data_IF_179484324821
#
_entry.id   IF_179484324821
#
_cell.length_a   1.000
_cell.length_b   1.000
_cell.length_c   1.000
_cell.angle_alpha   90.00
_cell.angle_beta   90.00
_cell.angle_gamma   90.00
#
_symmetry.space_group_name_H-M   'P 1'
#
loop_
_entity.id
_entity.type
_entity.pdbx_description
1 polymer ?
#
# COMPACT_ATOMS: atom_id res chain seq x y z
N UNK A 1 11.94 -6.45 -17.51
CA UNK A 1 12.36 -5.73 -16.12
C UNK A 1 13.70 -6.78 -15.44
N UNK A 2 13.86 -5.71 -14.94
CA UNK A 2 14.92 -6.59 -13.65
C UNK A 2 14.55 -7.00 -12.70
N UNK A 3 15.86 -8.52 -12.70
CA UNK A 3 15.06 -9.68 -11.57
C UNK A 3 16.07 -9.17 -10.55
N UNK A 4 16.23 -8.83 -9.54
CA UNK A 4 17.24 -9.06 -8.91
C UNK A 4 17.70 -10.42 -8.04
N UNK A 5 18.94 -10.80 -8.00
CA UNK A 5 18.87 -11.98 -6.82
C UNK A 5 18.04 -11.64 -5.18
N UNK A 6 17.62 -13.04 -5.18
CA UNK A 6 16.89 -12.65 -3.40
C UNK A 6 17.54 -11.67 -2.49
N UNK A 7 16.64 -11.18 -1.33
CA UNK A 7 17.69 -10.11 -0.51
C UNK A 7 18.18 -8.46 -1.05
N UNK A 8 17.53 -8.42 -2.20
CA UNK A 8 18.12 -7.06 -2.58
C UNK A 8 16.29 -6.57 -3.35
N UNK A 9 16.35 -5.12 -2.78
CA UNK A 9 15.41 -4.37 -3.23
C UNK A 9 15.56 -2.84 -4.15
N UNK A 10 14.93 -2.53 -5.11
CA UNK A 10 14.63 -1.56 -5.85
C UNK A 10 14.30 -0.68 -4.89
N UNK A 11 13.96 0.04 -3.59
CA UNK A 11 13.32 0.79 -3.25
C UNK A 11 13.73 0.59 -1.41
N UNK A 12 13.94 1.84 -1.04
CA UNK A 12 13.87 1.84 0.62
C UNK A 12 12.24 1.82 0.95
N UNK A 13 11.92 1.11 2.60
CA UNK A 13 10.69 0.94 2.91
C UNK A 13 11.00 1.20 4.44
N UNK A 14 9.48 1.88 4.52
CA UNK A 14 9.70 2.43 5.98
C UNK A 14 8.12 2.53 6.22
N UNK A 15 8.54 1.90 7.78
CA UNK A 15 7.16 1.53 8.92
C UNK A 15 7.29 2.27 9.63
N UNK A 16 6.06 1.86 10.55
CA UNK A 16 6.51 2.53 12.32
C UNK A 16 6.46 1.17 12.97
N UNK A 17 6.69 1.87 14.13
CA UNK A 17 7.18 0.62 15.87
C UNK A 17 5.52 -0.11 15.70
N UNK A 18 4.34 0.24 15.64
CA UNK A 18 2.67 -0.06 15.53
C UNK A 18 2.83 -1.10 14.82
N UNK A 19 3.46 -0.74 13.22
CA UNK A 19 2.65 -2.17 12.32
C UNK A 19 3.72 -3.02 12.29
N UNK A 20 4.89 -2.75 12.92
CA UNK A 20 5.90 -3.77 12.90
C UNK A 20 6.09 -5.01 13.87
N UNK A 21 5.27 -4.14 14.74
CA UNK A 21 4.68 -5.13 16.19
C UNK A 21 3.62 -6.17 15.93
N UNK A 22 2.99 -6.07 14.65
CA UNK A 22 2.15 -7.23 13.75
C UNK A 22 3.21 -8.26 13.68
N UNK A 23 4.04 -8.28 13.37
CA UNK A 23 5.12 -9.21 12.61
C UNK A 23 5.67 -9.81 13.99
N UNK A 24 6.04 -9.19 14.89
CA UNK A 24 6.57 -10.04 16.31
C UNK A 24 5.32 -10.37 16.83
N UNK A 25 4.14 -10.02 16.95
CA UNK A 25 3.19 -11.01 17.81
C UNK A 25 2.74 -11.96 16.62
N UNK A 26 3.49 -12.56 15.85
CA UNK A 26 3.65 -13.68 14.51
C UNK A 26 4.17 -14.33 15.15
N UNK A 27 5.45 -13.95 15.73
CA UNK A 27 6.42 -14.66 16.03
C UNK A 27 7.67 -14.48 14.98
N UNK A 28 7.55 -14.19 13.90
CA UNK A 28 8.18 -13.95 13.38
C UNK A 28 9.49 -12.79 13.09
N UNK A 29 9.44 -12.68 14.18
CA UNK A 29 10.53 -12.14 14.35
C UNK A 29 10.56 -11.63 15.91
N UNK A 30 11.43 -11.06 16.52
CA UNK A 30 11.85 -10.76 18.02
C UNK A 30 12.65 -9.29 18.03
N UNK A 31 11.61 -8.63 19.18
CA UNK A 31 12.25 -7.62 19.01
C UNK A 31 13.77 -7.03 18.95
N UNK A 32 14.48 -7.78 19.71
CA UNK A 32 16.11 -7.61 19.39
C UNK A 32 16.30 -7.56 17.83
N UNK A 33 15.62 -8.84 16.62
CA UNK A 33 15.92 -8.56 15.40
C UNK A 33 15.43 -7.31 14.73
N UNK A 34 14.19 -6.75 14.91
CA UNK A 34 13.84 -5.85 14.78
C UNK A 34 14.66 -4.48 14.78
N UNK A 35 14.72 -4.22 16.04
CA UNK A 35 16.10 -3.09 16.37
C UNK A 35 17.12 -3.13 15.72
N UNK A 36 17.82 -4.76 14.98
CA UNK A 36 18.95 -4.75 14.10
C UNK A 36 18.64 -4.56 12.90
N UNK A 37 17.87 -4.02 12.43
CA UNK A 37 17.11 -4.06 11.17
C UNK A 37 16.65 -2.43 10.79
N UNK A 38 17.07 -1.85 12.19
CA UNK A 38 16.49 0.19 11.87
C UNK A 38 17.59 0.54 11.36
N UNK A 39 17.41 0.97 10.28
CA UNK A 39 18.28 1.87 9.55
C UNK A 39 18.63 3.34 10.10
N UNK A 40 17.61 4.01 10.21
CA UNK A 40 16.97 4.97 10.73
C UNK A 40 15.79 5.26 11.32
N UNK A 41 15.31 5.91 12.53
CA UNK A 41 14.05 6.16 13.33
C UNK A 41 14.22 7.58 13.57
N UNK A 42 13.41 8.64 12.51
CA UNK A 42 13.28 9.92 12.70
C UNK A 42 12.32 10.30 13.85
N UNK A 43 12.14 11.81 14.17
CA UNK A 43 11.00 12.65 15.39
C UNK A 43 10.01 12.80 15.12
N UNK A 44 10.29 13.38 13.60
CA UNK A 44 8.72 14.14 12.87
C UNK A 44 8.98 13.77 11.78
N UNK A 45 7.52 13.55 10.90
CA UNK A 45 6.84 13.76 10.02
C UNK A 45 6.31 14.78 9.42
N UNK A 46 6.42 15.84 8.48
CA UNK A 46 5.56 16.53 7.84
C UNK A 46 4.88 16.61 6.47
N UNK A 47 3.78 16.84 6.68
CA UNK A 47 2.89 16.75 5.47
C UNK A 47 2.44 18.52 5.16
N UNK A 48 2.74 18.87 3.94
CA UNK A 48 2.30 20.15 3.70
C UNK A 48 2.57 20.11 2.21
N UNK A 49 1.28 20.56 1.71
CA UNK A 49 1.08 21.08 -0.02
C UNK A 49 1.20 22.15 -0.31
N UNK A 50 2.25 22.75 -1.29
CA UNK A 50 1.80 24.25 -1.75
C UNK A 50 0.54 24.81 -1.82
N UNK A 51 0.75 26.17 -1.06
CA UNK A 51 -0.66 27.02 -0.91
C UNK A 51 -0.47 28.34 -0.90
N UNK A 52 0.58 28.77 -2.35
CA UNK A 52 0.94 30.17 -2.47
C UNK A 52 -0.33 30.65 -3.51
N UNK A 53 -0.71 29.60 -4.30
CA UNK A 53 -2.06 30.47 -5.05
C UNK A 53 -3.33 29.93 -4.55
N UNK A 54 -3.40 29.35 -3.26
CA UNK A 54 -4.92 28.89 -2.94
C UNK A 54 -5.34 29.89 -2.51
N UNK A 55 -6.35 30.29 -2.13
CA UNK A 55 -7.55 31.09 -1.40
C UNK A 55 -7.24 30.75 0.37
N UNK A 56 -7.10 31.88 1.27
CA UNK A 56 -6.97 32.01 2.16
C UNK A 56 -7.42 31.19 3.22
N UNK A 57 -8.57 30.92 2.82
CA UNK A 57 -9.03 29.94 3.35
C UNK A 57 -8.91 27.99 3.58
N UNK A 58 -8.51 28.34 2.29
CA UNK A 58 -8.17 27.21 1.86
C UNK A 58 -6.08 26.86 2.20
N UNK A 59 -6.12 27.50 2.58
CA UNK A 59 -4.06 27.26 3.47
C UNK A 59 -4.61 26.06 4.33
N UNK A 60 -3.50 25.38 4.70
CA UNK A 60 -3.57 24.97 5.87
C UNK A 60 -2.30 24.46 6.71
N UNK A 61 -2.27 24.70 8.05
CA UNK A 61 -0.81 24.33 8.94
C UNK A 61 -0.11 23.07 8.24
N UNK A 62 1.15 23.19 8.95
CA UNK A 62 1.73 22.14 8.66
C UNK A 62 0.89 20.61 9.36
N UNK A 63 0.97 19.30 9.02
CA UNK A 63 0.24 18.04 9.29
C UNK A 63 1.91 17.64 10.23
N UNK A 64 2.21 17.54 11.16
CA UNK A 64 2.64 16.17 12.15
C UNK A 64 2.16 15.15 11.97
N UNK A 65 3.07 14.04 12.06
CA UNK A 65 2.78 12.61 12.28
C UNK A 65 4.53 12.04 12.39
N UNK A 66 4.59 12.00 13.81
CA UNK A 66 5.83 11.60 14.06
C UNK A 66 5.80 9.93 14.31
N UNK A 67 4.76 9.12 14.45
CA UNK A 67 4.82 7.51 13.79
C UNK A 67 4.13 7.15 12.91
N UNK A 68 4.24 7.88 11.72
CA UNK A 68 3.76 7.45 9.92
C UNK A 68 5.34 7.02 9.52
N UNK A 69 5.17 6.07 9.18
CA UNK A 69 6.93 5.73 8.35
C UNK A 69 7.67 6.37 8.86
N UNK A 70 8.30 6.23 9.99
CA UNK A 70 8.92 6.94 10.80
C UNK A 70 10.45 5.82 11.22
N UNK A 71 10.31 4.89 10.70
CA UNK A 71 11.26 4.01 10.21
C UNK A 71 11.31 3.72 9.26
N UNK A 72 13.07 4.10 8.43
CA UNK A 72 14.12 3.29 7.81
C UNK A 72 14.53 1.96 8.04
N UNK A 73 13.92 1.13 7.44
CA UNK A 73 14.65 -0.30 7.37
C UNK A 73 15.61 -0.41 6.66
N UNK A 74 16.51 -1.43 6.93
CA UNK A 74 17.66 -1.98 5.97
C UNK A 74 16.90 -3.17 5.22
N UNK A 75 16.62 -2.93 4.29
CA UNK A 75 15.89 -3.74 3.23
C UNK A 75 16.61 -4.92 3.24
N UNK A 76 17.98 -5.09 2.98
CA UNK A 76 19.03 -5.93 3.00
C UNK A 76 18.63 -6.92 4.36
N UNK A 77 19.48 -6.33 5.06
CA UNK A 77 19.37 -7.42 6.56
C UNK A 77 17.75 -7.89 6.34
N UNK A 78 16.57 -7.37 6.38
CA UNK A 78 15.48 -7.70 6.73
C UNK A 78 15.12 -9.08 6.05
N UNK A 79 15.33 -9.10 4.70
CA UNK A 79 14.96 -9.70 3.72
C UNK A 79 15.88 -11.13 3.83
N UNK A 80 17.15 -11.15 3.85
CA UNK A 80 18.61 -11.47 4.94
C UNK A 80 17.54 -12.47 5.91
N UNK A 81 17.07 -11.90 6.67
CA UNK A 81 16.63 -12.47 8.17
C UNK A 81 15.68 -13.34 7.46
N UNK A 82 14.30 -13.09 6.78
CA UNK A 82 13.41 -13.56 6.19
C UNK A 82 13.71 -14.97 5.67
N UNK A 83 14.78 -15.16 4.54
CA UNK A 83 15.47 -15.97 4.27
C UNK A 83 16.26 -17.04 4.91
N UNK A 84 16.58 -16.64 6.03
CA UNK A 84 17.91 -17.79 6.70
C UNK A 84 16.94 -18.40 7.98
N UNK A 85 15.81 -17.67 7.99
CA UNK A 85 14.55 -18.25 8.64
C UNK A 85 13.52 -19.16 8.11
N UNK A 86 13.45 -18.97 6.72
CA UNK A 86 12.62 -19.78 6.00
C UNK A 86 13.52 -20.66 5.73
N UNK A 87 14.97 -21.10 5.48
CA UNK A 87 15.81 -22.21 5.65
C UNK A 87 15.95 -23.24 6.46
N UNK A 88 16.15 -22.31 7.74
CA UNK A 88 15.97 -23.07 9.25
C UNK A 88 14.67 -23.56 9.29
N UNK A 89 13.44 -23.26 8.69
CA UNK A 89 12.06 -23.94 8.68
C UNK A 89 12.29 -24.97 7.60
N UNK A 90 12.97 -25.10 6.96
CA UNK A 90 13.17 -26.32 5.81
C UNK A 90 12.71 -26.25 4.42
N UNK A 91 12.74 -24.70 4.31
CA UNK A 91 12.30 -23.81 2.74
C UNK A 91 13.77 -24.13 2.05
N UNK A 92 13.14 -23.96 0.71
CA UNK A 92 14.18 -23.52 -0.09
C UNK A 92 13.91 -22.32 -0.84
N UNK A 93 15.09 -21.98 -0.96
CA UNK A 93 15.21 -21.10 -1.79
C UNK A 93 15.63 -20.61 -3.36
N UNK A 94 15.13 -20.79 -4.72
CA UNK A 94 15.83 -20.84 -5.99
C UNK A 94 16.00 -19.71 -6.26
N UNK A 95 16.86 -18.90 -6.24
CA UNK A 95 17.13 -17.52 -6.87
C UNK A 95 17.71 -17.78 -8.34
N UNK A 96 17.37 -16.56 -8.88
CA UNK A 96 17.45 -16.47 -10.41
C UNK A 96 16.44 -17.66 -11.28
N UNK A 97 15.52 -17.91 -10.62
CA UNK A 97 14.61 -18.94 -11.50
C UNK A 97 13.33 -18.60 -11.64
N UNK A 98 13.44 -17.89 -13.55
CA UNK A 98 11.99 -17.64 -13.99
C UNK A 98 10.56 -17.93 -13.51
N UNK A 99 9.73 -17.94 -13.24
CA UNK A 99 8.34 -18.61 -13.91
C UNK A 99 8.19 -17.98 -15.20
N UNK A 100 7.68 -19.37 -15.86
CA UNK A 100 7.39 -19.65 -16.91
C UNK A 100 5.79 -20.06 -17.20
N UNK A 101 5.40 -20.45 -16.37
CA UNK A 101 4.16 -21.14 -16.08
C UNK A 101 3.48 -22.42 -14.85
N UNK A 102 2.06 -22.30 -14.70
CA UNK A 102 1.44 -23.48 -14.05
C UNK A 102 0.55 -23.88 -14.54
N UNK A 103 0.20 -25.14 -13.84
CA UNK A 103 -0.65 -26.00 -14.54
C UNK A 103 -1.48 -26.76 -13.35
N UNK A 104 -2.40 -26.53 -13.36
CA UNK A 104 -3.22 -26.38 -11.87
C UNK A 104 -3.60 -27.81 -12.16
N UNK A 105 -4.19 -28.73 -11.34
CA UNK A 105 -4.99 -29.99 -11.60
C UNK A 105 -5.93 -30.48 -10.24
N UNK A 106 -6.67 -31.14 -9.93
CA UNK A 106 -7.73 -31.47 -8.87
C UNK A 106 -6.76 -31.80 -7.53
N UNK A 107 -5.32 -32.58 -8.06
CA UNK A 107 -4.67 -32.91 -6.85
C UNK A 107 -2.96 -31.92 -6.18
N UNK A 108 -3.37 -30.79 -7.26
CA UNK A 108 -1.85 -30.04 -7.19
C UNK A 108 -1.90 -28.65 -8.33
N UNK A 109 -0.68 -28.29 -8.22
CA UNK A 109 -0.34 -27.11 -8.63
C UNK A 109 0.64 -27.70 -9.70
N UNK A 110 1.66 -27.71 -10.59
CA UNK A 110 2.73 -28.54 -10.96
C UNK A 110 3.55 -26.73 -11.72
N UNK A 111 4.90 -26.08 -11.42
CA UNK A 111 5.35 -24.93 -11.77
C UNK A 111 6.50 -25.37 -12.26
N UNK A 112 6.48 -25.13 -13.98
CA UNK A 112 7.49 -24.34 -14.80
C UNK A 112 8.11 -23.45 -14.54
N UNK A 113 9.60 -23.68 -14.28
CA UNK A 113 10.85 -22.47 -14.21
C UNK A 113 11.74 -22.47 -15.11
N UNK A 114 12.57 -21.47 -15.74
CA UNK A 114 13.95 -21.55 -15.67
C UNK A 114 15.13 -20.99 -15.41
N UNK A 115 16.01 -21.90 -14.91
CA UNK A 115 16.83 -21.45 -14.40
C UNK A 115 17.94 -19.79 -15.14
N UNK A 116 17.92 -19.04 -14.69
CA UNK A 116 18.68 -17.76 -15.66
C UNK A 116 19.90 -17.60 -16.01
N UNK A 117 20.40 -18.51 -15.34
CA UNK A 117 22.30 -19.05 -14.90
C UNK A 117 22.55 -19.77 -16.07
N UNK A 118 21.66 -21.00 -15.81
CA UNK A 118 22.59 -22.40 -16.74
C UNK A 118 20.57 -22.46 -17.63
N UNK A 119 20.22 -21.66 -17.83
CA UNK A 119 18.85 -21.37 -19.02
C UNK A 119 18.46 -22.77 -19.05
N UNK A 120 18.44 -24.10 -17.63
CA UNK A 120 17.77 -25.08 -17.73
C UNK A 120 16.34 -24.96 -17.33
N UNK A 121 15.52 -25.65 -17.82
CA UNK A 121 14.26 -25.75 -17.08
C UNK A 121 14.18 -26.79 -15.67
N UNK A 122 13.47 -25.85 -14.81
CA UNK A 122 13.09 -26.68 -13.58
C UNK A 122 11.83 -27.05 -13.55
N UNK A 123 10.83 -28.11 -12.63
CA UNK A 123 9.58 -28.23 -12.38
C UNK A 123 9.52 -28.73 -10.98
N UNK A 124 8.24 -27.96 -10.24
CA UNK A 124 8.30 -28.09 -8.99
C UNK A 124 6.68 -28.26 -8.63
N UNK A 125 6.10 -29.45 -7.73
CA UNK A 125 4.76 -29.59 -8.08
C UNK A 125 4.50 -29.62 -6.27
N UNK A 126 3.46 -29.05 -5.88
CA UNK A 126 3.17 -28.44 -4.12
C UNK A 126 1.49 -29.31 -4.65
N UNK A 127 0.80 -28.45 -3.22
CA UNK A 127 -0.72 -28.43 -3.18
C UNK A 127 -1.46 -27.26 -2.96
N UNK A 128 -0.55 -26.15 -2.98
CA UNK A 128 -1.05 -24.60 -3.24
C UNK A 128 0.41 -24.12 -4.26
N UNK A 129 0.01 -22.74 -4.66
CA UNK A 129 0.69 -21.97 -5.57
C UNK A 129 0.36 -20.55 -4.79
N UNK A 130 1.29 -19.69 -4.26
CA UNK A 130 1.42 -18.31 -3.86
C UNK A 130 1.72 -17.27 -4.39
N UNK A 131 1.23 -17.01 -5.20
CA UNK A 131 1.60 -15.66 -5.84
C UNK A 131 1.78 -14.13 -5.54
N UNK A 132 3.30 -14.35 -5.33
CA UNK A 132 3.70 -12.91 -4.87
C UNK A 132 4.64 -12.22 -5.59
N UNK A 133 4.50 -12.78 -6.81
CA UNK A 133 5.49 -11.84 -7.99
C UNK A 133 5.14 -10.47 -8.32
N UNK A 134 4.84 -9.60 -7.27
CA UNK A 134 4.39 -8.06 -7.47
C UNK A 134 3.59 -7.55 -8.60
N UNK A 135 3.59 -6.32 -8.98
CA UNK A 135 3.08 -5.42 -9.78
C UNK A 135 3.02 -6.21 -11.63
N UNK A 136 3.82 -7.13 -11.76
CA UNK A 136 4.20 -8.04 -13.05
C UNK A 136 4.05 -9.29 -13.02
N UNK A 137 3.12 -10.11 -12.53
CA UNK A 137 2.55 -11.28 -11.81
C UNK A 137 1.81 -11.37 -13.25
N UNK A 138 2.19 -12.31 -14.38
CA UNK A 138 1.42 -12.91 -15.33
C UNK A 138 0.32 -13.54 -14.66
N UNK A 139 0.65 -14.45 -13.85
CA UNK A 139 -1.07 -14.85 -13.17
C UNK A 139 -2.29 -13.91 -12.92
N UNK A 140 -1.73 -12.85 -12.09
CA UNK A 140 -2.58 -11.82 -11.77
C UNK A 140 -3.51 -11.48 -13.27
N UNK A 141 -2.26 -11.19 -14.36
CA UNK A 141 -2.71 -10.59 -15.62
C UNK A 141 -3.84 -11.28 -16.01
N UNK A 142 -3.81 -12.86 -16.56
CA UNK A 142 -4.41 -13.78 -16.83
C UNK A 142 -5.64 -14.00 -16.04
N UNK A 143 -5.66 -13.95 -14.67
CA UNK A 143 -6.68 -13.80 -13.74
C UNK A 143 -7.55 -12.72 -14.08
N UNK A 144 -7.44 -11.67 -14.51
CA UNK A 144 -7.83 -9.79 -14.20
C UNK A 144 -8.08 -9.66 -15.37
N UNK A 145 -7.39 -10.22 -16.78
CA UNK A 145 -7.71 -9.50 -18.21
C UNK A 145 -6.77 -8.09 -18.46
N UNK A 146 -7.27 -7.36 -18.94
CA UNK A 146 -6.87 -6.08 -19.37
C UNK A 146 -6.81 -4.69 -18.73
N UNK A 147 -7.10 -5.30 -17.69
CA UNK A 147 -7.83 -4.10 -16.63
C UNK A 147 -6.98 -4.55 -14.78
N UNK A 148 -5.76 -5.06 -14.76
CA UNK A 148 -5.09 -5.35 -13.70
C UNK A 148 -5.22 -4.08 -12.85
N UNK A 149 -4.61 -3.35 -13.31
CA UNK A 149 -4.64 -2.08 -12.91
C UNK A 149 -5.93 -0.93 -13.53
N UNK A 150 -6.34 0.02 -12.54
CA UNK A 150 -7.23 1.23 -13.22
C UNK A 150 -6.32 2.03 -12.72
N UNK A 151 -5.41 2.59 -11.70
CA UNK A 151 -4.62 3.58 -11.22
C UNK A 151 -2.77 3.17 -11.03
N UNK A 152 -2.39 4.34 -11.61
CA UNK A 152 -0.74 3.58 -10.84
C UNK A 152 -0.35 5.52 -10.58
N UNK A 153 1.18 5.03 -9.74
CA UNK A 153 1.80 6.11 -9.37
C UNK A 153 3.02 5.99 -9.63
N UNK A 154 3.53 6.73 -11.30
CA UNK A 154 4.70 6.76 -11.57
C UNK A 154 5.47 7.52 -10.58
N UNK A 155 6.38 6.64 -9.76
CA UNK A 155 7.80 7.58 -9.04
C UNK A 155 9.07 6.88 -9.76
N UNK A 156 9.64 8.17 -8.91
CA UNK A 156 11.03 8.37 -9.46
C UNK A 156 11.92 8.73 -8.17
N UNK A 157 13.29 8.90 -7.98
CA UNK A 157 13.73 9.02 -6.91
C UNK A 157 15.36 8.70 -6.66
N UNK A 158 16.01 8.93 -5.47
CA UNK A 158 17.24 8.57 -5.37
C UNK A 158 17.64 8.28 -3.78
N UNK A 159 18.80 7.63 -3.77
CA UNK A 159 19.13 7.35 -2.44
C UNK A 159 20.81 8.41 -2.04
N UNK A 160 20.63 9.57 -2.03
CA UNK A 160 22.05 10.47 -1.55
C UNK A 160 22.33 10.74 -0.25
N UNK A 161 23.60 11.20 -0.42
CA UNK A 161 24.28 11.57 0.71
C UNK A 161 25.39 13.00 0.38
N UNK A 162 25.58 14.16 1.33
CA UNK A 162 26.46 15.20 0.87
C UNK A 162 25.44 16.19 1.21
N UNK A 163 24.30 15.93 1.73
CA UNK A 163 23.42 16.77 2.40
C UNK A 163 23.79 17.98 3.37
N UNK A 164 23.59 18.90 2.94
CA UNK A 164 24.37 19.85 4.81
C UNK A 164 23.12 19.66 5.69
N UNK A 165 23.45 19.31 6.52
CA UNK A 165 22.40 19.69 7.85
C UNK A 165 21.43 20.89 8.11
N UNK A 166 22.05 22.00 8.02
CA UNK A 166 21.44 23.34 7.88
C UNK A 166 20.37 23.49 6.88
N UNK A 167 20.29 22.56 5.57
CA UNK A 167 19.63 22.65 4.38
C UNK A 167 18.32 21.38 4.65
N UNK A 168 18.73 20.13 5.90
CA UNK A 168 18.02 19.51 5.90
C UNK A 168 18.60 18.38 7.35
N UNK A 169 17.69 18.60 8.67
CA UNK A 169 17.85 18.14 9.56
C UNK A 169 17.67 16.01 9.39
N UNK A 170 18.31 15.20 9.52
CA UNK A 170 18.20 13.94 9.38
C UNK A 170 16.79 13.17 10.54
N UNK A 171 16.94 14.16 11.57
CA UNK A 171 15.67 14.00 12.45
C UNK A 171 14.35 14.20 11.88
N UNK A 172 13.85 14.66 10.67
CA UNK A 172 13.03 14.56 9.98
C UNK A 172 12.56 13.98 8.85
N UNK A 173 11.35 13.61 8.58
CA UNK A 173 11.05 13.48 7.19
C UNK A 173 9.85 14.05 6.78
N UNK A 174 9.90 14.16 5.51
CA UNK A 174 8.77 14.75 4.14
C UNK A 174 7.76 13.74 4.30
N UNK A 175 6.80 13.42 4.44
CA UNK A 175 5.69 12.12 4.45
C UNK A 175 4.78 12.33 3.45
N UNK A 176 4.34 13.79 2.63
CA UNK A 176 3.54 14.25 1.88
C UNK A 176 4.24 15.37 1.97
N UNK A 177 4.53 16.18 0.34
CA UNK A 177 4.82 17.18 0.42
C UNK A 177 4.36 17.78 -0.94
N UNK A 178 4.12 19.00 -1.36
CA UNK A 178 4.31 19.63 -3.21
C UNK A 178 5.25 20.71 -2.89
N UNK A 179 6.23 20.90 -3.75
CA UNK A 179 6.56 22.26 -3.90
C UNK A 179 5.90 23.19 -4.60
N UNK A 180 4.89 22.58 -5.63
CA UNK A 180 4.40 23.40 -6.22
C UNK A 180 2.86 23.04 -6.96
N UNK A 181 1.95 23.64 -7.34
CA UNK A 181 0.85 23.40 -8.27
C UNK A 181 0.98 22.85 -9.43
N UNK A 182 -0.26 21.85 -10.02
CA UNK A 182 -0.20 21.17 -11.25
C UNK A 182 1.30 21.63 -12.36
N UNK A 183 1.83 20.27 -12.55
CA UNK A 183 3.14 20.61 -13.73
C UNK A 183 2.75 19.96 -15.12
N UNK A 184 2.82 20.12 -15.59
CA UNK A 184 2.16 19.59 -17.12
C UNK A 184 1.53 18.27 -17.26
N UNK A 185 -0.16 18.95 -16.55
CA UNK A 185 -0.97 17.81 -16.38
C UNK A 185 -0.41 16.64 -14.88
N UNK A 186 -0.06 17.16 -14.04
CA UNK A 186 0.66 16.31 -12.83
C UNK A 186 0.04 17.17 -11.84
N UNK A 187 -0.37 17.04 -10.61
CA UNK A 187 0.43 17.50 -9.07
C UNK A 187 1.50 16.30 -9.11
N UNK A 188 2.13 17.01 -8.84
CA UNK A 188 4.07 16.63 -8.28
C UNK A 188 4.17 16.21 -6.67
N UNK A 189 4.25 15.43 -6.22
CA UNK A 189 4.00 15.15 -4.62
C UNK A 189 5.73 14.20 -4.57
N UNK A 190 6.50 14.84 -3.16
CA UNK A 190 7.96 14.37 -2.66
C UNK A 190 7.34 13.74 -1.64
N UNK A 191 8.21 12.51 -1.26
CA UNK A 191 8.26 11.89 -0.16
C UNK A 191 9.70 11.46 0.50
N UNK A 192 10.12 11.73 1.19
CA UNK A 192 11.69 11.94 1.79
C UNK A 192 11.84 12.05 3.03
N UNK A 193 12.84 10.54 3.35
CA UNK A 193 13.55 9.94 4.76
C UNK A 193 15.00 9.92 4.58
N UNK A 194 15.21 10.18 6.23
CA UNK A 194 16.35 9.61 6.52
C UNK A 194 16.85 8.22 6.47
N UNK A 195 17.36 7.58 5.57
CA UNK A 195 18.04 6.48 5.39
C UNK A 195 19.42 6.03 6.40
N UNK A 196 20.18 4.98 5.99
CA UNK A 196 21.72 4.69 6.86
C UNK A 196 22.82 6.07 7.06
N UNK A 197 22.98 6.25 8.08
CA UNK A 197 23.84 6.79 8.47
C UNK A 197 23.61 8.09 7.99
N UNK A 198 24.50 8.96 6.90
CA UNK A 198 24.05 10.32 6.25
C UNK A 198 23.19 10.12 4.91
N UNK A 199 23.01 8.90 4.91
CA UNK A 199 21.76 8.81 3.81
C UNK A 199 20.48 9.24 3.61
N UNK A 200 19.92 9.68 2.76
CA UNK A 200 18.95 10.53 2.33
C UNK A 200 17.77 10.03 0.92
N UNK A 201 16.77 9.28 1.61
CA UNK A 201 16.15 8.79 0.48
C UNK A 201 14.81 9.61 -0.11
N UNK A 202 14.69 10.04 -1.75
CA UNK A 202 13.76 11.23 -2.19
C UNK A 202 13.02 9.90 -3.08
N UNK A 203 11.86 10.35 -3.16
CA UNK A 203 10.86 10.23 -3.92
C UNK A 203 10.01 11.68 -4.17
N UNK A 204 9.81 11.52 -5.79
CA UNK A 204 8.86 12.08 -6.77
C UNK A 204 7.85 11.28 -7.06
N UNK A 205 6.72 11.53 -7.07
CA UNK A 205 5.47 10.60 -7.56
C UNK A 205 4.46 11.84 -7.51
N UNK A 206 3.65 10.78 -8.55
CA UNK A 206 2.03 11.56 -8.68
C UNK A 206 0.88 10.27 -9.10
N UNK A 207 -0.38 10.59 -8.25
CA UNK A 207 -1.64 10.00 -8.83
C UNK A 207 -1.73 10.03 -10.46
N UNK A 208 -1.76 9.02 -11.07
CA UNK A 208 -1.88 8.44 -12.67
C UNK A 208 -3.10 7.91 -12.90
N UNK A 209 -3.97 7.59 -13.82
CA UNK A 209 -4.79 7.22 -14.64
C UNK A 209 -3.67 6.37 -15.45
N UNK A 210 -4.34 5.16 -15.88
CA UNK A 210 -3.52 4.46 -16.85
C UNK A 210 -3.90 4.58 -18.42
N UNK A 211 -3.47 5.36 -19.27
CA UNK A 211 -3.88 6.07 -20.09
C UNK A 211 -3.07 5.31 -21.35
N UNK A 212 -3.39 5.00 -23.22
CA UNK A 212 -2.18 4.58 -23.77
C UNK A 212 -1.78 6.38 -24.55
N UNK A 213 -2.21 6.87 -24.13
CA UNK A 213 -2.10 8.50 -24.89
C UNK A 213 -1.00 9.21 -23.72
N UNK A 214 -1.42 8.76 -22.54
CA UNK A 214 -0.15 9.56 -21.54
C UNK A 214 -0.36 8.24 -20.38
N UNK A 215 1.21 7.48 -20.72
CA UNK A 215 1.25 6.48 -19.98
C UNK A 215 1.78 6.67 -18.75
N UNK A 216 2.42 7.62 -18.48
CA UNK A 216 3.06 8.25 -17.41
C UNK A 216 4.47 8.29 -17.59
N UNK A 217 5.24 8.84 -18.29
CA UNK A 217 6.80 8.73 -18.59
C UNK A 217 7.03 8.54 -17.38
N UNK A 218 8.36 7.79 -16.78
CA UNK A 218 9.29 7.92 -15.60
C UNK A 218 10.53 8.67 -16.14
N UNK A 219 10.99 8.68 -17.32
CA UNK A 219 11.90 9.82 -18.20
C UNK A 219 11.41 11.09 -17.82
N UNK A 220 10.77 11.75 -18.30
CA UNK A 220 10.07 12.83 -18.18
C UNK A 220 9.80 13.77 -16.35
N UNK A 221 9.80 12.54 -15.71
CA UNK A 221 9.40 12.91 -14.25
C UNK A 221 11.01 12.78 -13.85
N UNK A 222 11.59 12.34 -14.24
CA UNK A 222 13.24 12.18 -14.00
C UNK A 222 13.85 13.72 -14.32
N UNK A 223 13.56 14.60 -15.05
CA UNK A 223 13.90 15.57 -15.56
C UNK A 223 13.29 16.76 -14.91
N UNK A 224 11.97 16.12 -14.43
CA UNK A 224 10.98 17.28 -13.19
C UNK A 224 11.92 17.16 -11.65
N UNK A 225 12.18 15.94 -11.46
CA UNK A 225 13.35 15.47 -10.14
C UNK A 225 14.54 15.78 -9.89
N UNK A 226 15.26 16.44 -11.16
CA UNK A 226 16.82 16.91 -11.02
C UNK A 226 16.65 18.53 -11.61
N UNK A 227 15.53 19.09 -12.27
CA UNK A 227 15.06 20.05 -12.37
C UNK A 227 14.81 20.83 -11.13
N UNK A 228 13.47 20.28 -10.19
CA UNK A 228 13.24 20.90 -9.27
C UNK A 228 13.77 20.70 -7.61
N UNK A 229 14.89 19.53 -7.62
CA UNK A 229 15.08 19.37 -6.37
C UNK A 229 16.21 20.36 -6.12
N UNK A 230 17.12 21.65 -6.40
CA UNK A 230 17.71 22.35 -6.18
C UNK A 230 16.59 23.21 -5.53
N UNK A 231 15.46 23.82 -6.14
CA UNK A 231 14.85 24.55 -5.84
C UNK A 231 14.11 24.47 -4.35
N UNK A 232 13.91 22.76 -4.49
CA UNK A 232 12.87 22.30 -3.18
C UNK A 232 13.81 22.43 -2.10
N UNK A 233 15.01 21.66 -2.56
CA UNK A 233 16.14 21.60 -1.15
C UNK A 233 17.09 22.89 -0.81
N UNK A 234 17.12 23.80 -1.88
CA UNK A 234 18.19 24.87 -1.78
C UNK A 234 19.77 24.02 -2.11
N UNK A 235 19.51 22.90 -2.64
CA UNK A 235 21.30 22.38 -2.45
C UNK A 235 21.98 22.43 -3.82
N UNK A 236 23.18 22.26 -4.28
CA UNK A 236 23.95 21.74 -5.06
C UNK A 236 23.93 20.24 -5.75
N UNK A 237 23.82 20.04 -6.53
CA UNK A 237 23.68 18.85 -6.77
C UNK A 237 25.00 18.38 -7.63
N UNK A 238 26.04 18.77 -7.96
CA UNK A 238 27.52 18.51 -8.19
C UNK A 238 27.94 17.87 -6.69
N UNK A 239 27.51 18.50 -5.43
CA UNK A 239 28.18 18.15 -4.22
C UNK A 239 27.32 17.01 -3.88
N UNK A 240 26.32 16.22 -4.44
CA UNK A 240 25.87 15.57 -3.76
C UNK A 240 26.07 14.04 -4.58
N UNK A 241 26.44 12.94 -3.38
CA UNK A 241 26.81 11.39 -3.86
C UNK A 241 25.55 10.76 -4.17
N UNK A 242 25.74 10.53 -5.57
CA UNK A 242 24.39 9.65 -5.89
C UNK A 242 24.33 8.43 -5.50
N UNK A 243 23.51 7.32 -4.45
CA UNK A 243 24.18 6.03 -4.32
C UNK A 243 23.16 5.00 -5.36
N UNK A 244 21.92 5.38 -5.20
CA UNK A 244 20.87 4.52 -6.25
C UNK A 244 19.79 5.19 -6.46
N UNK A 245 19.61 4.93 -7.12
CA UNK A 245 18.28 5.32 -8.23
C UNK A 245 17.29 4.77 -8.07
N UNK A 246 15.72 5.19 -7.67
CA UNK A 246 14.66 4.94 -7.58
C UNK A 246 14.08 4.98 -8.77
N UNK A 247 13.26 3.90 -9.42
CA UNK A 247 12.24 4.26 -10.48
C UNK A 247 11.26 2.95 -10.66
N UNK A 248 9.71 3.20 -10.93
CA UNK A 248 9.05 2.41 -11.17
C UNK A 248 7.05 2.65 -10.95
N UNK A 249 6.63 2.02 -11.14
CA UNK A 249 5.49 2.08 -11.09
C UNK A 249 4.59 1.49 -9.60
N UNK A 250 4.15 1.71 -8.90
CA UNK A 250 3.29 1.34 -7.83
C UNK A 250 1.85 1.37 -8.22
N UNK A 251 1.37 0.00 -8.45
CA UNK A 251 -0.05 0.47 -8.78
C UNK A 251 -0.92 0.44 -7.90
N UNK A 252 -2.12 0.91 -8.59
CA UNK A 252 -3.04 1.18 -7.67
C UNK A 252 -4.53 0.07 -7.99
N UNK A 253 -5.36 -0.01 -7.70
CA UNK A 253 -6.40 -0.46 -7.92
C UNK A 253 -8.15 -0.26 -7.00
N UNK A 254 -9.03 0.78 -7.68
CA UNK A 254 -9.97 1.25 -7.26
C UNK A 254 -11.19 0.29 -6.85
N UNK A 255 -11.14 -0.76 -5.98
CA UNK A 255 -12.05 -1.68 -5.40
C UNK A 255 -13.64 -0.91 -4.86
N UNK A 256 -14.33 -1.55 -5.39
CA UNK A 256 -15.72 -0.80 -4.73
C UNK A 256 -16.10 -1.65 -3.98
N UNK A 257 -15.96 -3.36 -4.25
CA UNK A 257 -16.55 -4.34 -3.07
C UNK A 257 -15.34 -5.27 -3.45
N UNK A 258 -15.63 -6.50 -2.69
CA UNK A 258 -14.69 -7.84 -2.57
C UNK A 258 -14.91 -8.02 -3.36
N UNK A 259 -15.79 -8.55 -4.70
CA UNK A 259 -16.06 -9.18 -5.70
C UNK A 259 -15.40 -8.88 -7.07
N UNK A 260 -14.29 -7.20 -6.85
CA UNK A 260 -14.04 -6.77 -7.68
C UNK A 260 -13.10 -7.37 -8.66
N UNK A 261 -12.21 -8.18 -7.75
CA UNK A 261 -10.59 -8.77 -8.73
C UNK A 261 -10.52 -9.62 -7.55
N UNK A 262 -10.12 -10.63 -8.55
CA UNK A 262 -10.09 -12.25 -8.76
C UNK A 262 -8.68 -12.40 -8.58
N UNK A 263 -8.29 -13.22 -7.08
CA UNK A 263 -7.04 -13.23 -6.28
C UNK A 263 -6.73 -14.47 -5.86
N UNK A 264 -7.53 -15.37 -6.27
CA UNK A 264 -7.48 -16.95 -6.30
C UNK A 264 -8.11 -17.74 -7.31
N UNK A 265 -7.65 -18.95 -7.57
CA UNK A 265 -7.90 -20.00 -8.50
C UNK A 265 -8.61 -21.32 -7.53
N UNK A 266 -8.21 -22.00 -8.09
CA UNK A 266 -8.18 -23.63 -7.69
C UNK A 266 -6.63 -23.56 -7.18
N UNK A 267 -5.95 -24.27 -6.25
CA UNK A 267 -4.43 -24.12 -5.96
C UNK A 267 -3.80 -23.19 -5.78
N UNK A 268 -4.76 -21.89 -5.80
CA UNK A 268 -3.86 -20.63 -6.38
C UNK A 268 -4.09 -19.40 -5.44
N UNK A 269 -3.05 -18.70 -4.85
CA UNK A 269 -3.64 -17.43 -4.29
C UNK A 269 -2.75 -16.13 -4.51
N UNK A 270 -2.90 -15.34 -4.85
CA UNK A 270 -1.84 -14.05 -4.72
C UNK A 270 -1.99 -13.06 -3.41
N UNK A 271 -1.14 -12.64 -3.35
CA UNK A 271 -0.49 -11.36 -2.16
C UNK A 271 -0.07 -10.37 -2.31
N UNK A 272 0.30 -9.40 -1.72
CA UNK A 272 0.75 -8.24 -1.71
C UNK A 272 0.36 -7.20 -3.31
N UNK A 273 1.39 -6.74 -3.52
CA UNK A 273 1.30 -6.33 -5.57
C UNK A 273 0.35 -7.35 -6.12
N UNK A 274 0.28 -8.38 -6.32
CA UNK A 274 -0.01 -9.35 -7.57
C UNK A 274 -1.45 -9.33 -7.10
N UNK A 275 -1.81 -9.25 -5.91
CA UNK A 275 -3.42 -9.14 -5.24
C UNK A 275 -3.70 -7.67 -5.39
N UNK A 276 -2.74 -6.67 -5.45
CA UNK A 276 -3.46 -4.85 -5.58
C UNK A 276 -4.51 -4.83 -4.93
N UNK A 277 -4.81 -4.93 -3.32
CA UNK A 277 -5.27 -5.02 -2.16
C UNK A 277 -4.86 -3.79 -1.28
N UNK A 278 -3.84 -3.16 -1.28
CA UNK A 278 -3.46 -1.80 -0.81
C UNK A 278 -4.06 -0.89 -0.90
N UNK A 279 -3.97 0.34 0.00
CA UNK A 279 -4.43 1.58 0.03
C UNK A 279 -4.19 2.46 -1.33
N UNK A 280 -4.96 2.75 -1.97
CA UNK A 280 -4.54 3.52 -2.78
C UNK A 280 -4.56 5.15 -2.51
N UNK A 281 -4.48 5.37 -1.56
CA UNK A 281 -4.40 7.18 -0.60
C UNK A 281 -2.97 7.11 -0.52
N UNK A 282 -2.21 6.41 0.13
CA UNK A 282 -0.65 6.06 0.74
C UNK A 282 0.32 5.07 0.11
N UNK A 283 -0.25 4.56 -0.65
CA UNK A 283 0.14 3.48 -2.02
C UNK A 283 1.14 2.47 -0.99
N UNK A 284 1.25 2.47 0.33
CA UNK A 284 1.94 1.70 1.31
C UNK A 284 1.67 -0.25 1.17
N UNK A 285 2.00 -0.48 0.08
CA UNK A 285 2.41 -1.78 -0.16
C UNK A 285 2.81 -2.56 1.14
N UNK A 286 3.90 -2.95 1.34
CA UNK A 286 4.83 -3.49 2.49
C UNK A 286 3.87 -2.72 3.77
N UNK A 287 3.45 -2.65 4.28
CA UNK A 287 2.77 -1.68 5.47
C UNK A 287 1.06 -2.12 5.54
N UNK A 288 0.74 -2.22 4.18
CA UNK A 288 -0.87 -2.95 4.03
C UNK A 288 -0.69 -4.52 4.29
N UNK A 289 0.24 -5.25 3.90
CA UNK A 289 0.97 -6.66 3.84
C UNK A 289 0.56 -7.07 5.07
N UNK A 290 1.82 -6.12 5.80
CA UNK A 290 2.19 -6.33 7.12
C UNK A 290 0.58 -6.26 8.51
N UNK A 291 0.08 -5.16 8.14
CA UNK A 291 -1.49 -4.86 8.47
C UNK A 291 -2.52 -6.00 8.84
N UNK A 292 -2.30 -6.86 7.51
CA UNK A 292 -3.04 -8.26 7.01
C UNK A 292 -2.54 -9.51 7.55
N UNK A 293 -1.48 -9.57 7.84
CA UNK A 293 -0.34 -10.60 7.94
C UNK A 293 -1.27 -12.41 8.56
N UNK A 294 -1.46 -11.45 9.96
CA UNK A 294 -2.34 -12.41 10.83
C UNK A 294 -3.51 -12.98 10.28
N UNK A 295 -4.32 -12.31 9.58
CA UNK A 295 -5.76 -12.60 8.67
C UNK A 295 -4.92 -13.63 7.75
N UNK A 296 -4.33 -13.32 6.87
CA UNK A 296 -3.95 -14.34 5.74
C UNK A 296 -2.98 -15.02 6.06
N UNK A 297 -1.81 -15.85 7.06
CA UNK A 297 -1.65 -16.34 7.49
C UNK A 297 -2.30 -17.91 8.04
N UNK A 298 -3.42 -17.05 9.07
CA UNK A 298 -3.91 -17.80 10.01
C UNK A 298 -4.97 -18.85 9.13
N UNK A 299 -5.47 -17.98 8.25
CA UNK A 299 -6.48 -18.21 6.91
C UNK A 299 -5.85 -19.53 6.04
N UNK A 300 -4.76 -18.86 5.68
CA UNK A 300 -3.60 -19.91 5.05
C UNK A 300 -3.65 -21.56 5.57
N UNK A 301 -2.95 -21.29 6.42
CA UNK A 301 -2.86 -22.27 7.75
C UNK A 301 -4.07 -23.22 8.12
N UNK A 302 -4.76 -22.77 8.14
CA UNK A 302 -6.97 -23.53 8.24
C UNK A 302 -6.61 -23.74 6.92
N UNK A 303 -6.77 -23.48 5.92
CA UNK A 303 -7.16 -23.57 4.26
C UNK A 303 -5.83 -24.94 4.05
N UNK A 304 -5.17 -24.75 4.56
CA UNK A 304 -3.94 -26.09 4.09
C UNK A 304 -4.01 -27.20 5.13
N UNK A 305 -4.74 -27.22 6.66
CA UNK A 305 -4.69 -28.24 6.95
C UNK A 305 -6.01 -28.97 6.81
N UNK A 306 -7.17 -28.07 6.13
CA UNK A 306 -8.35 -29.10 6.01
C UNK A 306 -8.42 -29.23 4.35
N UNK A 307 -7.17 -28.85 3.28
CA UNK A 307 -7.28 -29.07 2.32
C UNK A 307 -8.61 -28.27 1.39
N UNK A 308 -8.64 -26.81 2.09
CA UNK A 308 -9.44 -26.48 1.64
C UNK A 308 -9.23 -24.83 0.40
N UNK A 309 -8.83 -26.00 -0.68
CA UNK A 309 -7.91 -25.60 -1.83
C UNK A 309 -8.57 -24.91 -3.42
N UNK A 310 -9.86 -24.91 -3.13
CA UNK A 310 -10.74 -24.86 -4.26
C UNK A 310 -10.87 -22.62 -4.23
N UNK A 311 -11.07 -22.07 -5.00
CA UNK A 311 -11.19 -21.16 -5.26
C UNK A 311 -12.38 -20.19 -4.70
N UNK A 312 -13.38 -20.76 -4.26
CA UNK A 312 -14.44 -20.05 -3.43
C UNK A 312 -13.51 -19.86 -1.88
N UNK A 313 -13.20 -21.01 -1.47
CA UNK A 313 -12.40 -20.84 0.41
C UNK A 313 -10.82 -20.25 -0.01
N UNK A 314 -10.26 -19.99 -1.17
CA UNK A 314 -8.92 -19.21 -1.00
C UNK A 314 -9.33 -17.28 -1.35
N UNK A 315 -10.41 -17.81 -1.92
CA UNK A 315 -10.99 -16.20 -2.06
C UNK A 315 -11.35 -15.60 -0.44
N UNK A 316 -11.14 -16.65 0.60
CA UNK A 316 -11.76 -15.62 2.00
C UNK A 316 -10.25 -14.99 2.15
N UNK A 317 -9.18 -15.86 1.42
CA UNK A 317 -7.52 -14.93 2.02
C UNK A 317 -7.49 -14.18 1.82
N UNK A 318 -8.27 -12.78 2.22
CA UNK A 318 -8.26 -11.43 1.65
C UNK A 318 -7.94 -10.14 2.34
N UNK A 319 -6.72 -9.35 2.34
CA UNK A 319 -6.37 -8.38 2.64
C UNK A 319 -7.70 -6.61 2.01
N UNK A 320 -8.59 -7.29 1.77
CA UNK A 320 -9.68 -6.09 1.67
C UNK A 320 -9.96 -5.50 2.81
N UNK A 321 -10.37 -4.20 2.82
CA UNK A 321 -10.49 -3.79 3.84
C UNK A 321 -11.69 -2.15 3.37
N UNK A 322 -12.94 -2.09 3.43
CA UNK A 322 -14.21 -1.46 3.33
C UNK A 322 -13.63 0.20 3.44
N UNK A 323 -13.23 0.34 4.67
CA UNK A 323 -12.25 1.75 5.29
C UNK A 323 -11.39 2.43 4.59
N UNK A 324 -10.27 1.22 3.36
CA UNK A 324 -9.32 1.53 2.69
C UNK A 324 -10.21 1.63 1.21
N UNK A 325 -11.44 0.72 1.02
CA UNK A 325 -11.65 1.00 -0.15
C UNK A 325 -11.77 2.32 -0.50
N UNK A 326 -12.99 3.03 0.23
CA UNK A 326 -13.71 4.28 0.27
C UNK A 326 -12.76 5.54 0.23
N UNK A 327 -11.52 5.11 0.50
CA UNK A 327 -10.95 6.51 0.25
C UNK A 327 -9.77 6.44 -1.46
N UNK A 328 -10.62 5.72 -2.59
CA UNK A 328 -9.81 5.46 -3.27
C UNK A 328 -10.26 6.94 -4.50
N UNK A 329 -11.61 7.65 -3.69
CA UNK A 329 -11.77 9.08 -4.41
C UNK A 329 -11.04 9.95 -4.33
N UNK A 330 -10.47 9.90 -3.04
CA UNK A 330 -9.36 10.85 -3.05
C UNK A 330 -8.21 10.88 -3.42
N UNK A 331 -7.84 9.78 -4.12
CA UNK A 331 -6.69 9.31 -4.79
C UNK A 331 -7.13 9.65 -6.25
N UNK A 332 -8.17 9.52 -6.37
CA UNK A 332 -9.06 10.04 -7.72
C UNK A 332 -9.10 12.03 -7.74
N UNK A 333 -9.55 12.15 -6.72
CA UNK A 333 -9.25 14.10 -6.68
C UNK A 333 -7.90 14.42 -6.47
N UNK A 334 -6.42 13.31 -6.55
CA UNK A 334 -5.34 13.88 -6.68
C UNK A 334 -4.62 13.17 -8.03
N UNK A 335 -5.12 13.42 -8.79
CA UNK A 335 -4.75 13.03 -10.21
C UNK A 335 -5.76 13.93 -11.34
N UNK A 336 -4.56 14.50 -11.98
CA UNK A 336 -5.15 15.26 -13.57
C UNK A 336 -6.12 14.03 -14.49
N UNK A 337 -6.94 14.00 -14.77
CA UNK A 337 -7.32 13.20 -15.69
C UNK A 337 -7.03 13.33 -17.06
N UNK A 338 -6.53 12.59 -17.76
CA UNK A 338 -5.85 12.62 -19.15
C UNK A 338 -6.60 13.47 -20.07
N UNK A 339 -6.20 14.51 -20.66
CA UNK A 339 -6.91 15.58 -21.78
C UNK A 339 -8.03 16.86 -20.98
N UNK A 340 -7.55 16.71 -19.71
CA UNK A 340 -8.63 17.94 -18.96
C UNK A 340 -7.16 18.62 -18.56
N UNK A 341 -7.60 19.63 -18.24
CA UNK A 341 -6.61 21.11 -17.95
C UNK A 341 -7.73 21.44 -16.63
N UNK A 342 -6.44 21.50 -15.81
CA UNK A 342 -7.82 21.84 -14.30
C UNK A 342 -7.25 23.18 -13.74
N UNK A 343 -7.39 24.24 -12.66
CA UNK A 343 -6.37 25.52 -12.57
C UNK A 343 -5.21 24.86 -11.28
N UNK A 344 -4.00 25.61 -11.74
CA UNK A 344 -2.99 25.23 -11.15
C UNK A 344 -2.96 24.88 -9.67
N UNK A 345 -3.73 25.22 -9.32
CA UNK A 345 -4.13 25.43 -7.51
C UNK A 345 -5.03 23.94 -6.98
N UNK A 346 -5.58 23.37 -8.01
CA UNK A 346 -6.68 23.08 -7.83
C UNK A 346 -6.75 21.67 -6.62
N UNK A 347 -5.37 20.38 -7.64
CA UNK A 347 -4.92 19.53 -6.08
C UNK A 347 -4.90 19.90 -4.88
N UNK A 348 -3.90 21.09 -5.32
CA UNK A 348 -2.87 21.26 -3.85
C UNK A 348 -4.49 22.17 -3.00
N UNK A 349 -5.22 22.84 -3.59
CA UNK A 349 -6.06 23.44 -2.67
C UNK A 349 -7.22 22.58 -2.25
N UNK A 350 -7.41 20.98 -2.71
CA UNK A 350 -8.07 19.73 -2.08
C UNK A 350 -7.31 19.34 -1.13
N UNK A 351 -6.43 18.83 -1.06
CA UNK A 351 -4.57 18.71 -0.29
C UNK A 351 -5.16 19.43 1.05
N UNK A 352 -4.68 20.65 1.17
CA UNK A 352 -4.96 21.35 2.06
C UNK A 352 -6.11 21.34 2.61
N UNK A 353 -7.19 21.59 1.61
CA UNK A 353 -8.60 21.05 2.54
C UNK A 353 -8.21 19.90 3.89
N UNK A 354 -7.94 19.06 3.40
CA UNK A 354 -8.31 17.88 3.81
C UNK A 354 -7.13 17.64 5.02
N UNK A 355 -6.00 17.77 4.32
CA UNK A 355 -4.96 17.63 5.81
C UNK A 355 -5.19 18.72 6.63
N UNK A 356 -5.64 20.01 6.27
CA UNK A 356 -6.01 20.78 7.27
C UNK A 356 -6.72 20.20 8.37
N UNK A 357 -7.50 19.86 8.16
CA UNK A 357 -8.57 19.39 8.79
C UNK A 357 -8.29 17.85 9.99
N UNK A 358 -7.16 17.46 9.03
CA UNK A 358 -5.89 16.45 10.21
C UNK A 358 -5.54 17.30 10.76
N UNK A 359 -4.75 18.35 10.83
CA UNK A 359 -3.82 19.15 11.13
C UNK A 359 -4.61 20.08 12.35
N UNK A 360 -5.79 19.98 12.00
CA UNK A 360 -6.55 20.82 13.09
C UNK A 360 -7.39 19.70 14.31
N UNK A 361 -7.40 18.48 13.78
CA UNK A 361 -7.94 17.27 14.46
C UNK A 361 -6.91 17.32 15.90
N UNK A 362 -7.07 16.39 16.72
CA UNK A 362 -6.36 15.77 17.57
C UNK A 362 -5.14 14.93 17.23
N UNK A 363 -3.97 14.80 17.13
CA UNK A 363 -3.22 13.55 16.90
C UNK A 363 -3.25 12.22 16.43
N UNK A 364 -4.30 11.82 17.35
CA UNK A 364 -5.09 10.31 17.24
C UNK A 364 -5.65 10.15 15.78
N UNK A 365 -6.36 11.17 15.23
CA UNK A 365 -7.35 11.27 14.31
C UNK A 365 -6.19 10.93 13.24
N UNK A 366 -5.48 12.13 13.27
CA UNK A 366 -4.60 11.86 11.59
C UNK A 366 -3.42 10.71 11.77
N UNK A 367 -3.04 9.90 12.73
CA UNK A 367 -2.58 8.73 13.05
C UNK A 367 -3.73 7.45 12.31
N UNK A 368 -4.84 7.62 13.01
CA UNK A 368 -5.45 6.48 12.57
C UNK A 368 -6.05 6.93 10.62
N UNK A 369 -5.88 8.01 10.48
CA UNK A 369 -6.31 8.27 9.23
C UNK A 369 -5.09 7.72 8.21
N UNK A 370 -4.06 8.05 8.58
CA UNK A 370 -3.01 7.84 7.59
C UNK A 370 -2.55 6.35 7.86
N UNK A 371 -2.74 5.64 8.88
CA UNK A 371 -2.41 4.04 9.29
C UNK A 371 -3.56 3.46 8.33
N UNK A 372 -4.42 4.00 7.92
CA UNK A 372 -5.84 3.11 7.23
C UNK A 372 -6.34 2.39 8.66
N UNK A 373 -6.59 3.35 9.33
CA UNK A 373 -7.63 2.63 10.57
C UNK A 373 -8.91 3.74 11.08
N UNK A 374 -9.29 4.24 9.94
CA UNK A 374 -10.31 4.84 9.59
C UNK A 374 -12.08 4.34 10.36
N UNK A 375 -12.85 4.79 11.15
CA UNK A 375 -14.13 4.53 11.37
C UNK A 375 -14.76 4.88 10.87
N UNK A 376 -15.95 4.38 10.27
CA UNK A 376 -17.17 5.28 9.18
C UNK A 376 -17.56 6.39 10.17
N UNK A 377 -17.47 6.33 11.54
CA UNK A 377 -18.03 7.58 11.81
C UNK A 377 -17.26 9.14 12.03
N UNK A 378 -15.41 8.62 12.12
CA UNK A 378 -14.83 9.47 11.63
C UNK A 378 -14.38 10.13 10.33
N UNK A 379 -14.59 9.07 9.64
CA UNK A 379 -14.51 9.27 8.06
C UNK A 379 -15.77 10.15 7.68
N UNK A 380 -16.99 9.67 7.86
CA UNK A 380 -18.22 10.34 7.63
C UNK A 380 -18.00 12.03 8.03
N UNK A 381 -17.58 11.72 9.56
CA UNK A 381 -17.32 13.51 9.63
C UNK A 381 -16.49 14.15 9.49
N UNK A 382 -15.06 13.68 8.78
CA UNK A 382 -14.03 14.46 8.34
C UNK A 382 -15.10 15.10 6.80
N UNK A 383 -15.59 13.74 6.09
CA UNK A 383 -15.89 14.40 4.94
C UNK A 383 -16.99 15.22 5.14
N UNK A 384 -17.62 15.38 6.10
CA UNK A 384 -18.59 16.47 5.74
C UNK A 384 -17.59 17.65 6.42
N UNK A 385 -17.24 17.80 7.29
CA UNK A 385 -16.25 19.20 7.55
C UNK A 385 -15.72 19.90 6.36
N UNK A 386 -14.96 18.85 5.65
CA UNK A 386 -14.63 19.19 4.37
C UNK A 386 -15.28 19.58 3.38
N UNK A 387 -16.65 19.06 3.26
CA UNK A 387 -17.30 19.69 2.28
C UNK A 387 -17.76 21.09 2.82
N UNK A 388 -17.85 21.09 3.67
CA UNK A 388 -18.53 22.74 4.54
C UNK A 388 -17.32 23.62 4.50
N UNK A 389 -16.47 22.73 4.73
CA UNK A 389 -14.88 24.14 4.44
C UNK A 389 -14.58 24.66 2.97
N UNK A 390 -15.01 23.52 2.45
CA UNK A 390 -15.02 23.82 0.91
C UNK A 390 -16.07 23.24 0.07
N UNK A 391 -17.15 23.76 -0.10
CA UNK A 391 -18.13 23.28 -1.01
C UNK A 391 -18.30 23.24 -2.20
N UNK A 392 -17.12 23.91 -2.90
CA UNK A 392 -16.82 23.54 -4.18
C UNK A 392 -16.37 22.59 -4.52
N UNK A 393 -15.33 21.74 -3.34
CA UNK A 393 -14.78 20.38 -3.52
C UNK A 393 -15.72 19.23 -3.62
N UNK A 394 -16.96 19.62 -3.60
CA UNK A 394 -18.13 18.00 -4.16
C UNK A 394 -18.37 18.65 -5.53
N UNK A 395 -18.13 19.63 -6.18
CA UNK A 395 -18.33 19.97 -7.75
C UNK A 395 -16.42 19.52 -8.26
N UNK A 396 -15.51 19.97 -7.62
CA UNK A 396 -14.23 19.66 -8.09
C UNK A 396 -14.04 18.22 -8.52
N UNK A 397 -14.55 17.32 -7.31
CA UNK A 397 -14.33 15.64 -7.60
C UNK A 397 -15.59 15.07 -8.54
N UNK A 398 -16.83 15.36 -8.77
CA UNK A 398 -17.69 15.20 -9.61
C UNK A 398 -16.73 15.44 -11.13
N UNK A 399 -15.98 16.81 -11.40
CA UNK A 399 -15.34 16.99 -12.25
C UNK A 399 -14.02 16.11 -12.94
N UNK A 400 -13.41 15.80 -11.86
CA UNK A 400 -12.68 14.71 -12.25
C UNK A 400 -12.88 13.47 -12.43
N UNK A 401 -13.32 12.93 -11.59
CA UNK A 401 -14.16 11.24 -11.25
C UNK A 401 -15.45 11.24 -12.59
N UNK A 402 -15.70 11.92 -12.28
CA UNK A 402 -17.53 11.99 -13.24
C UNK A 402 -18.19 11.14 -12.68
N UNK A 403 -19.50 10.92 -13.43
CA UNK A 403 -20.63 9.97 -12.93
C UNK A 403 -20.79 9.04 -12.37
N UNK A 404 -19.87 7.91 -13.35
CA UNK A 404 -19.37 6.65 -13.37
C UNK A 404 -18.72 6.34 -12.26
N UNK A 405 -18.06 7.00 -11.54
CA UNK A 405 -17.00 6.49 -10.56
C UNK A 405 -17.90 7.40 -9.77
N UNK A 406 -18.18 8.51 -9.26
CA UNK A 406 -19.14 8.68 -8.26
C UNK A 406 -20.13 7.70 -8.12
N UNK A 407 -20.87 7.11 -8.63
CA UNK A 407 -21.83 5.90 -8.39
C UNK A 407 -21.35 4.95 -8.05
N UNK A 408 -20.23 4.22 -8.46
CA UNK A 408 -19.31 3.83 -7.62
C UNK A 408 -18.96 3.43 -6.28
N UNK A 409 -17.97 4.95 -6.26
CA UNK A 409 -17.87 5.33 -4.53
C UNK A 409 -19.04 4.87 -3.95
N UNK A 410 -20.54 5.82 -4.20
CA UNK A 410 -21.28 5.40 -3.37
C UNK A 410 -21.65 3.98 -3.06
N UNK A 411 -21.30 2.63 -3.84
CA UNK A 411 -20.82 1.48 -3.22
C UNK A 411 -19.80 1.04 -2.84
N UNK A 412 -18.70 2.03 -2.74
CA UNK A 412 -17.65 1.90 -1.55
C UNK A 412 -18.23 1.92 0.04
N UNK A 413 -18.89 3.41 0.06
CA UNK A 413 -19.67 3.72 0.79
C UNK A 413 -20.41 2.90 1.36
N UNK A 414 -21.38 2.40 0.87
CA UNK A 414 -22.82 1.16 0.96
C UNK A 414 -21.68 0.47 1.79
N UNK A 415 -21.23 -0.64 1.00
CA UNK A 415 -19.75 -1.94 1.89
C UNK A 415 -19.52 -1.00 2.95
N UNK A 416 -19.18 0.08 2.64
CA UNK A 416 -18.05 0.55 4.34
C UNK A 416 -19.15 0.81 5.77
N UNK A 417 -19.91 1.13 5.55
CA UNK A 417 -21.16 1.49 6.21
C UNK A 417 -21.72 -0.07 6.69
N UNK A 418 -22.27 -0.88 5.43
CA UNK A 418 -22.50 -2.44 6.40
C UNK A 418 -21.64 -3.27 6.61
N UNK A 419 -20.00 -3.39 6.25
CA UNK A 419 -19.20 -3.41 7.41
C UNK A 419 -18.84 -2.86 8.52
N UNK A 420 -19.43 -1.63 8.75
CA UNK A 420 -19.09 -1.09 10.16
C UNK A 420 -20.39 -1.17 10.99
N UNK A 421 -21.75 -1.57 10.28
CA UNK A 421 -23.37 -2.15 10.91
C UNK A 421 -22.53 -3.29 11.54
N UNK A 422 -21.95 -4.54 10.57
CA UNK A 422 -21.79 -5.64 11.15
C UNK A 422 -20.93 -5.58 12.20
N UNK A 423 -19.68 -5.03 12.29
CA UNK A 423 -18.65 -4.75 13.14
C UNK A 423 -19.49 -4.07 14.98
N UNK A 424 -20.42 -3.24 14.58
CA UNK A 424 -21.68 -3.37 15.85
C UNK A 424 -22.50 -4.00 15.96
N UNK A 425 -22.89 -4.62 15.28
CA UNK A 425 -23.42 -5.85 15.71
C UNK A 425 -23.37 -7.46 16.48
N UNK A 426 -22.02 -7.55 15.53
CA UNK A 426 -21.50 -8.68 15.89
C UNK A 426 -19.95 -8.89 16.50
N UNK A 427 -19.24 -7.28 16.78
CA UNK A 427 -17.77 -7.60 17.40
C UNK A 427 -17.94 -7.84 18.57
N UNK A 428 -19.25 -7.34 19.33
CA UNK A 428 -19.06 -7.48 20.86
C UNK A 428 -18.90 -8.63 21.12
N UNK A 429 -19.50 -9.66 20.60
CA UNK A 429 -19.29 -11.59 20.86
C UNK A 429 -19.57 -12.26 20.04
N UNK A 430 -19.34 -12.48 18.83
CA UNK A 430 -19.49 -13.14 17.58
C UNK A 430 -17.65 -13.50 18.15
N UNK A 431 -16.61 -13.25 18.55
CA UNK A 431 -15.42 -13.91 18.95
C UNK A 431 -15.74 -15.37 19.97
N UNK A 432 -16.24 -14.53 21.27
CA UNK A 432 -16.44 -15.40 22.48
C UNK A 432 -17.20 -16.87 21.44
N UNK A 433 -18.60 -16.59 21.33
CA UNK A 433 -19.66 -17.29 20.22
C UNK A 433 -18.66 -18.77 19.94
N UNK A 434 -17.50 -18.12 18.56
CA UNK A 434 -16.95 -18.49 17.83
C UNK A 434 -15.75 -19.94 19.02
N UNK A 435 -15.75 -19.44 19.62
CA UNK A 435 -14.71 -20.14 21.26
C UNK A 435 -15.95 -21.16 22.04
N UNK A 436 -17.05 -20.98 21.85
CA UNK A 436 -17.52 -21.61 22.56
C UNK A 436 -18.29 -22.67 21.71
N UNK A 437 -18.26 -22.50 20.06
CA UNK A 437 -18.98 -23.52 19.51
C UNK A 437 -18.42 -24.88 19.56
N UNK A 438 -18.34 -26.35 19.50
CA UNK A 438 -17.97 -27.36 19.38
C UNK A 438 -16.69 -27.44 18.26
N UNK A 439 -15.52 -28.24 18.30
CA UNK A 439 -14.90 -28.38 17.76
C UNK A 439 -15.10 -29.08 15.99
N UNK A 440 -16.26 -30.18 16.52
CA UNK A 440 -16.68 -31.21 16.01
C UNK A 440 -17.21 -30.17 14.78
N UNK A 441 -17.43 -29.08 14.75
CA UNK A 441 -18.01 -28.30 13.63
C UNK A 441 -17.37 -28.06 12.86
N UNK A 442 -15.80 -27.60 13.38
CA UNK A 442 -14.31 -27.54 12.82
C UNK A 442 -14.41 -28.52 11.96
N UNK A 443 -14.38 -29.66 12.24
CA UNK A 443 -14.41 -30.89 11.63
C UNK A 443 -14.73 -31.32 10.48
N UNK A 444 -15.94 -31.63 10.63
CA UNK A 444 -17.50 -31.65 9.89
C UNK A 444 -17.54 -30.92 8.85
N UNK A 445 -17.64 -29.37 8.92
CA UNK A 445 -17.83 -28.48 8.37
C UNK A 445 -16.62 -27.58 7.99
N UNK A 446 -15.45 -27.93 7.61
CA UNK A 446 -14.56 -27.44 7.65
C UNK A 446 -14.62 -25.85 6.73
N UNK A 447 -15.13 -25.61 4.97
CA UNK A 447 -15.07 -25.00 4.76
C UNK A 447 -16.00 -23.58 5.30
N UNK A 448 -17.59 -24.04 5.72
CA UNK A 448 -18.01 -23.11 7.04
C UNK A 448 -17.04 -22.46 7.77
N UNK A 449 -16.70 -23.07 8.25
CA UNK A 449 -15.47 -22.81 9.80
C UNK A 449 -14.51 -21.71 9.43
N UNK A 450 -14.26 -21.74 7.45
CA UNK A 450 -13.34 -21.06 7.33
C UNK A 450 -13.64 -19.78 7.21
N UNK A 451 -15.20 -19.83 6.80
CA UNK A 451 -16.22 -18.51 6.43
C UNK A 451 -16.33 -17.56 7.42
N UNK A 452 -16.85 -18.72 9.01
CA UNK A 452 -16.48 -17.82 10.57
C UNK A 452 -15.12 -17.23 10.67
N UNK A 453 -13.85 -17.81 10.29
CA UNK A 453 -12.91 -17.39 10.99
C UNK A 453 -12.39 -16.06 9.95
N UNK A 454 -13.27 -16.26 8.99
CA UNK A 454 -12.86 -15.24 7.80
C UNK A 454 -13.97 -13.57 7.97
N UNK A 455 -14.65 -14.11 9.04
CA UNK A 455 -15.81 -12.82 9.05
C UNK A 455 -15.47 -12.83 10.37
N UNK A 456 -14.94 -13.45 11.54
CA UNK A 456 -14.54 -12.80 12.86
C UNK A 456 -13.04 -12.32 12.88
N UNK A 457 -12.09 -12.28 11.70
CA UNK A 457 -11.07 -11.28 11.58
C UNK A 457 -11.30 -10.72 10.68
N UNK A 458 -12.31 -10.06 10.09
CA UNK A 458 -13.03 -8.88 9.43
C UNK A 458 -13.44 -7.89 10.36
N UNK A 459 -13.99 -8.61 11.38
CA UNK A 459 -14.71 -7.94 12.49
C UNK A 459 -13.77 -7.09 13.74
N UNK A 460 -12.61 -7.65 13.66
CA UNK A 460 -11.33 -7.33 14.75
C UNK A 460 -10.66 -5.83 14.39
N UNK A 461 -10.87 -5.49 12.96
CA UNK A 461 -10.03 -3.86 12.43
C UNK A 461 -10.80 -2.67 13.00
N UNK A 462 -11.17 -2.33 14.87
CA UNK A 462 -11.59 -2.12 15.48
C UNK A 462 -10.65 -2.09 16.62
N UNK A 463 -10.41 -3.11 16.82
CA UNK A 463 -10.20 -3.40 18.66
C UNK A 463 -9.05 -3.14 18.99
N UNK A 464 -8.56 -2.00 19.87
CA UNK A 464 -7.17 -1.96 20.34
C UNK A 464 -6.11 -3.10 20.19
N UNK A 465 -5.31 -2.15 19.33
CA UNK A 465 -3.99 -2.67 19.52
C UNK A 465 -3.37 -1.90 20.50
#
# INVERSE_FOLDING_TARGET
MERLAFGRMNREWNISRSEFQSLINLGLFTSAEFESIIAQEYVDGFNKFFDGNNPSYLKADILHTPTVLNIAIDTTKLLKLCGDKLKEAGGEIWDRSEFMKANIDPEGVTVNLVDLETSQSKEVRGRLLIDAMGTASPIAWQLNGKQTFNSVCPTVGAVIEGMDTEVWDHQYGDVLNSHGDISRGRQLIWELFPGEGDELTFYLFHYHQVHPENPGSLLEMYEDFFNILPEYRRCDLEKLTWKKPTFGYIPGHFSVGKGDRKIAFDRLVAIGDAASLQSPLIFTGFGSLVRNLDKLTYLLDFSLKHNLLKAEDLNQIRAYQSNVAVTWLFSKGMMVPTGKILPPQRINSMLNTFFGLLADSPPEVADTFIKDKTTWLMFSRLALKAASKNPALLLWIWEMAGNKDLIRWLGSYFEFTFDSLKNLLFGGWFNQLLKQLPDQLQERYPSFWLRLLSFQRSLATSRKL
#
